data_IF_142068696955
#
_entry.id   IF_142068696955
#
_cell.length_a   1.000
_cell.length_b   1.000
_cell.length_c   1.000
_cell.angle_alpha   90.00
_cell.angle_beta   90.00
_cell.angle_gamma   90.00
#
_symmetry.space_group_name_H-M   'P 1'
#
loop_
_entity.id
_entity.type
_entity.pdbx_description
1 polymer ?
#
# COMPACT_ATOMS: atom_id res chain seq x y z
N UNK A 1 -25.28 18.54 60.95
CA UNK A 1 -26.44 17.46 60.29
C UNK A 1 -25.88 17.33 58.51
N UNK A 2 -24.72 16.66 58.73
CA UNK A 2 -23.83 15.83 57.58
C UNK A 2 -25.37 15.46 56.67
N UNK A 3 -25.24 15.56 54.99
CA UNK A 3 -24.20 14.59 54.11
C UNK A 3 -23.85 15.30 53.07
N UNK A 4 -23.07 14.84 52.33
CA UNK A 4 -22.44 15.19 50.90
C UNK A 4 -23.06 14.61 49.77
N UNK A 5 -23.42 15.79 49.05
CA UNK A 5 -24.26 14.98 47.49
C UNK A 5 -23.16 16.28 46.41
N UNK A 6 -22.89 15.52 45.21
CA UNK A 6 -22.17 13.99 45.22
C UNK A 6 -21.23 14.39 43.97
N UNK A 7 -19.40 14.59 44.61
CA UNK A 7 -18.70 14.82 43.16
C UNK A 7 -18.95 13.13 42.53
N UNK A 8 -20.00 12.70 41.39
CA UNK A 8 -20.04 12.10 40.33
C UNK A 8 -20.29 13.02 38.78
N UNK A 9 -19.06 13.82 38.76
CA UNK A 9 -18.84 14.21 37.63
C UNK A 9 -17.68 13.84 36.86
N UNK A 10 -17.08 12.43 37.29
CA UNK A 10 -15.68 12.08 36.57
C UNK A 10 -16.09 10.57 36.99
N UNK A 11 -15.12 9.61 35.37
CA UNK A 11 -15.73 8.42 35.20
C UNK A 11 -17.12 8.49 33.91
N UNK A 12 -17.13 9.10 33.80
CA UNK A 12 -17.94 9.28 32.00
C UNK A 12 -16.70 8.53 31.49
N UNK A 13 -16.45 7.44 31.07
CA UNK A 13 -15.96 6.55 30.78
C UNK A 13 -15.59 6.85 29.07
N UNK A 14 -14.24 7.06 29.05
CA UNK A 14 -13.50 7.45 27.67
C UNK A 14 -12.87 5.31 27.65
N UNK A 15 -14.47 4.60 27.64
CA UNK A 15 -13.65 3.46 27.00
C UNK A 15 -13.77 3.31 25.33
N UNK A 16 -12.46 4.66 25.24
CA UNK A 16 -11.87 4.30 23.66
C UNK A 16 -11.49 2.78 23.25
N UNK A 17 -12.89 2.00 23.31
CA UNK A 17 -12.82 0.79 22.83
C UNK A 17 -12.14 1.02 21.49
N UNK A 18 -10.75 0.50 21.72
CA UNK A 18 -9.90 0.44 20.47
C UNK A 18 -10.69 -0.97 19.77
N UNK A 19 -11.38 -0.60 19.17
CA UNK A 19 -11.95 -1.56 18.06
C UNK A 19 -10.77 -1.65 17.26
N UNK A 20 -9.80 -3.14 17.83
CA UNK A 20 -9.08 -3.68 17.18
C UNK A 20 -10.16 -3.96 15.55
N UNK A 21 -9.46 -3.12 14.75
CA UNK A 21 -10.51 -3.48 13.30
C UNK A 21 -9.73 -4.86 12.96
N UNK A 22 -10.39 -5.54 12.89
CA UNK A 22 -10.04 -7.26 12.64
C UNK A 22 -9.58 -7.35 11.09
N UNK A 23 -8.22 -7.48 10.82
CA UNK A 23 -7.54 -7.13 9.64
C UNK A 23 -8.68 -8.56 8.70
N UNK A 24 -9.16 -7.93 7.64
CA UNK A 24 -10.29 -9.07 6.92
C UNK A 24 -9.34 -10.31 6.28
N UNK A 25 -7.87 -10.16 6.48
CA UNK A 25 -7.05 -12.02 5.75
C UNK A 25 -6.00 -11.03 6.27
N UNK A 26 -4.98 -12.07 6.72
CA UNK A 26 -3.55 -11.39 6.57
C UNK A 26 -3.09 -11.09 5.34
N UNK A 27 -1.99 -9.73 5.66
CA UNK A 27 -1.02 -8.98 5.05
C UNK A 27 -0.46 -9.95 4.26
N UNK A 28 0.09 -10.18 2.73
CA UNK A 28 1.28 -11.23 2.65
C UNK A 28 2.21 -10.85 1.88
N UNK A 29 3.54 -11.54 1.47
CA UNK A 29 4.29 -10.72 0.50
C UNK A 29 5.21 -12.56 0.23
N UNK A 30 4.69 -12.55 -1.20
CA UNK A 30 5.92 -13.63 -0.98
C UNK A 30 6.67 -13.45 -2.63
N UNK A 31 8.28 -14.21 -2.58
CA UNK A 31 9.16 -14.29 -3.59
C UNK A 31 8.82 -16.21 -4.28
N UNK A 32 9.18 -15.19 -5.88
CA UNK A 32 9.09 -16.48 -6.61
C UNK A 32 9.90 -15.80 -7.61
N UNK A 33 10.77 -16.86 -8.13
CA UNK A 33 12.01 -17.32 -8.92
C UNK A 33 11.50 -18.15 -10.01
N UNK A 34 10.32 -18.99 -10.20
CA UNK A 34 10.04 -19.86 -10.96
C UNK A 34 11.03 -20.93 -10.78
N UNK A 35 12.22 -21.60 -9.95
CA UNK A 35 12.62 -22.28 -10.15
C UNK A 35 12.95 -22.85 -8.66
N UNK A 36 12.84 -22.14 -7.44
CA UNK A 36 12.62 -22.62 -6.20
C UNK A 36 11.04 -22.97 -5.41
N UNK A 37 10.55 -23.60 -4.63
CA UNK A 37 8.99 -23.16 -4.04
C UNK A 37 8.98 -21.96 -3.60
N UNK A 38 7.94 -20.79 -3.69
CA UNK A 38 7.85 -19.44 -3.65
C UNK A 38 7.70 -19.22 -2.41
N UNK A 39 8.23 -18.73 -1.48
CA UNK A 39 8.02 -18.38 -0.26
C UNK A 39 7.81 -17.11 0.09
N UNK A 40 6.27 -17.34 0.94
CA UNK A 40 5.52 -16.56 1.68
C UNK A 40 5.56 -16.15 3.18
N UNK A 41 5.87 -14.82 3.32
CA UNK A 41 5.57 -14.32 4.30
C UNK A 41 3.63 -13.96 4.85
N UNK A 42 3.73 -14.49 5.81
CA UNK A 42 2.21 -13.73 6.03
C UNK A 42 2.24 -13.24 7.52
N UNK A 43 1.74 -11.87 7.59
CA UNK A 43 1.34 -10.99 8.59
C UNK A 43 1.04 -11.95 9.96
N UNK A 44 2.03 -11.46 10.90
CA UNK A 44 1.64 -12.03 12.48
C UNK A 44 2.17 -14.15 12.00
N UNK A 45 2.78 -14.11 11.18
CA UNK A 45 2.43 -15.55 10.66
C UNK A 45 3.72 -16.02 9.80
N UNK A 46 4.11 -17.33 9.73
CA UNK A 46 5.00 -17.78 8.79
C UNK A 46 5.81 -16.93 8.01
N UNK A 47 7.43 -16.79 8.71
CA UNK A 47 8.47 -16.11 7.46
C UNK A 47 8.35 -14.45 7.81
N UNK A 48 7.42 -14.15 8.84
CA UNK A 48 7.26 -12.62 9.29
C UNK A 48 8.61 -12.66 10.20
N UNK A 49 9.52 -11.31 10.02
CA UNK A 49 10.24 -11.13 10.64
C UNK A 49 9.99 -10.02 11.80
N UNK A 50 8.68 -9.48 11.74
CA UNK A 50 7.91 -8.69 12.18
C UNK A 50 6.30 -8.88 13.45
N UNK A 51 6.27 -8.34 14.08
CA UNK A 51 5.16 -8.64 15.02
C UNK A 51 4.35 -7.77 14.94
N UNK A 52 4.21 -6.41 14.48
CA UNK A 52 3.04 -5.42 14.37
C UNK A 52 2.29 -6.19 12.85
N UNK A 53 1.23 -5.63 13.67
CA UNK A 53 -0.03 -5.61 12.33
C UNK A 53 -0.02 -5.07 11.15
N UNK A 54 -0.08 -5.32 10.42
CA UNK A 54 -0.12 -4.44 8.87
C UNK A 54 1.68 -4.12 8.33
N UNK A 55 2.22 -5.06 8.81
CA UNK A 55 4.26 -4.70 8.76
C UNK A 55 4.39 -6.17 8.32
N UNK A 56 4.76 -6.60 6.94
CA UNK A 56 5.53 -8.03 6.97
C UNK A 56 6.89 -7.57 6.72
N UNK A 57 8.18 -8.36 7.12
CA UNK A 57 9.24 -8.36 7.09
C UNK A 57 9.61 -9.83 6.69
N UNK A 58 10.31 -9.91 5.17
CA UNK A 58 10.97 -10.96 4.75
C UNK A 58 12.36 -10.81 4.01
N UNK A 59 13.34 -11.64 4.97
CA UNK A 59 14.00 -11.44 3.99
C UNK A 59 14.74 -12.90 4.35
N UNK A 60 14.74 -13.13 2.53
CA UNK A 60 15.30 -14.98 1.88
C UNK A 60 15.91 -15.21 0.97
N UNK A 61 16.31 -16.16 0.81
CA UNK A 61 17.59 -16.40 -0.33
C UNK A 61 16.74 -17.35 -1.35
N UNK A 62 16.76 -17.57 -2.66
CA UNK A 62 17.11 -18.89 -3.68
C UNK A 62 18.23 -19.20 -4.29
N UNK A 63 18.23 -20.45 -4.68
CA UNK A 63 19.36 -20.62 -5.47
C UNK A 63 20.39 -19.68 -6.12
N UNK A 64 19.53 -18.71 -6.92
CA UNK A 64 20.03 -17.49 -7.60
C UNK A 64 20.02 -16.24 -7.01
N UNK A 65 18.86 -15.96 -6.51
CA UNK A 65 18.75 -14.64 -5.18
C UNK A 65 18.81 -14.70 -4.35
N UNK A 66 19.79 -13.43 -3.80
CA UNK A 66 19.45 -12.59 -2.69
C UNK A 66 17.85 -11.64 -2.64
N UNK A 67 17.07 -11.93 -1.76
CA UNK A 67 16.24 -10.87 -1.71
C UNK A 67 15.84 -10.89 0.10
N UNK A 68 16.42 -9.41 -0.14
CA UNK A 68 15.60 -8.36 1.40
C UNK A 68 14.92 -7.74 0.66
N UNK A 69 13.43 -8.36 1.25
CA UNK A 69 11.86 -6.85 1.67
C UNK A 69 12.18 -6.43 3.07
N UNK A 70 12.55 -5.24 2.66
CA UNK A 70 12.72 -4.64 4.39
C UNK A 70 11.00 -4.55 4.96
N UNK A 71 10.58 -3.65 3.96
CA UNK A 71 8.98 -3.88 4.62
C UNK A 71 7.60 -3.77 3.56
N UNK A 72 6.87 -4.69 3.85
CA UNK A 72 5.67 -4.09 3.17
C UNK A 72 4.52 -3.84 4.29
N UNK A 73 3.97 -2.55 3.79
CA UNK A 73 3.03 -2.25 4.30
C UNK A 73 1.93 -1.89 4.30
N UNK A 74 0.61 -1.95 5.21
CA UNK A 74 -0.80 -2.14 4.83
C UNK A 74 -1.43 -1.62 5.64
N UNK A 75 -2.93 -2.10 5.49
CA UNK A 75 -3.22 -2.06 6.66
C UNK A 75 -3.37 -2.85 8.17
N UNK A 76 -3.46 -2.47 9.46
CA UNK A 76 -3.86 -1.31 9.58
C UNK A 76 -2.72 -0.50 9.98
N UNK A 77 -1.70 -0.63 9.59
CA UNK A 77 -0.30 0.58 9.54
C UNK A 77 -0.73 1.66 8.99
N UNK A 78 -0.98 1.32 7.70
CA UNK A 78 -1.73 2.62 6.31
C UNK A 78 -2.82 2.08 5.53
N UNK A 79 -3.87 2.98 5.88
CA UNK A 79 -5.11 2.78 5.41
C UNK A 79 -6.11 2.30 6.43
N UNK A 80 -6.79 1.16 5.39
CA UNK A 80 -8.17 0.61 5.86
C UNK A 80 -8.68 -0.05 5.19
N UNK A 81 -9.13 -0.92 6.25
CA UNK A 81 -10.67 -2.22 5.46
C UNK A 81 -11.03 -1.52 3.65
N UNK A 82 -11.37 -0.06 4.05
CA UNK A 82 -11.98 0.60 3.16
C UNK A 82 -11.40 1.89 2.59
N UNK A 83 -10.39 1.93 2.47
CA UNK A 83 -9.05 3.02 2.13
C UNK A 83 -7.82 2.44 1.63
N UNK A 84 -7.76 1.52 0.99
CA UNK A 84 -6.95 0.74 0.53
C UNK A 84 -5.28 1.00 0.54
N UNK A 85 -4.14 1.21 0.99
CA UNK A 85 -2.79 1.77 0.62
C UNK A 85 -1.67 0.53 1.23
N UNK A 86 -1.13 0.51 0.02
CA UNK A 86 0.24 -0.67 0.35
C UNK A 86 1.31 0.43 -0.06
N UNK A 87 2.26 -0.31 0.58
CA UNK A 87 3.93 0.20 0.48
C UNK A 87 4.92 -0.83 0.65
N UNK A 88 5.36 -0.98 -0.54
CA UNK A 88 6.30 -2.07 -0.98
C UNK A 88 7.58 -1.00 -0.52
N UNK A 89 8.48 -0.98 0.84
CA UNK A 89 9.65 -0.15 1.19
C UNK A 89 10.71 -0.86 1.17
N UNK A 90 11.93 -0.57 0.33
CA UNK A 90 13.24 -0.65 0.37
C UNK A 90 13.51 -2.39 -0.16
N UNK A 91 13.02 -2.56 -1.01
CA UNK A 91 13.58 -4.16 -1.43
C UNK A 91 14.65 -4.03 -1.97
N UNK A 92 15.40 -4.71 -1.95
CA UNK A 92 16.76 -5.39 -2.21
C UNK A 92 16.77 -6.75 -2.88
N UNK A 93 17.06 -6.70 -3.98
CA UNK A 93 17.14 -7.99 -5.02
C UNK A 93 18.83 -7.67 -5.70
N UNK A 94 18.90 -9.17 -5.84
CA UNK A 94 20.71 -9.59 -5.58
C UNK A 94 20.77 -10.84 -6.28
N UNK A 95 21.33 -10.50 -7.80
CA UNK A 95 21.48 -11.91 -8.07
C UNK A 95 22.49 -12.48 -8.19
N UNK A 96 23.12 -13.76 -7.51
CA UNK A 96 24.26 -14.52 -6.93
C UNK A 96 25.26 -14.87 -8.54
N UNK A 97 25.01 -14.46 -9.91
CA UNK A 97 25.93 -14.50 -11.12
C UNK A 97 25.07 -14.96 -12.28
N UNK A 98 23.91 -15.59 -12.36
CA UNK A 98 23.03 -16.01 -13.13
C UNK A 98 22.03 -14.75 -13.96
N UNK A 99 22.01 -14.68 -15.11
CA UNK A 99 20.92 -14.19 -15.64
C UNK A 99 19.36 -14.54 -15.18
N UNK A 100 18.41 -14.03 -14.85
CA UNK A 100 16.82 -14.71 -14.73
C UNK A 100 16.04 -13.53 -14.10
N UNK A 101 14.91 -13.96 -14.08
CA UNK A 101 13.62 -13.50 -13.38
C UNK A 101 13.05 -13.42 -11.81
N UNK A 102 12.85 -12.89 -11.33
CA UNK A 102 12.39 -12.67 -10.04
C UNK A 102 11.12 -12.38 -9.92
N UNK A 103 10.24 -12.58 -9.19
CA UNK A 103 8.68 -11.62 -9.27
C UNK A 103 8.89 -11.36 -7.52
N UNK A 104 8.19 -10.51 -7.14
CA UNK A 104 7.56 -10.23 -5.76
C UNK A 104 6.87 -10.03 -5.93
N UNK A 105 5.42 -10.20 -4.97
CA UNK A 105 4.27 -10.12 -4.55
C UNK A 105 3.71 -9.55 -3.47
N UNK A 106 3.15 -8.28 -3.40
CA UNK A 106 2.31 -8.06 -2.34
C UNK A 106 1.15 -7.80 -2.62
N UNK A 107 0.07 -8.54 -0.86
CA UNK A 107 -1.35 -8.71 -1.26
C UNK A 107 -1.77 -8.34 0.21
N UNK A 108 -3.07 -7.44 0.40
CA UNK A 108 -4.35 -7.16 1.32
C UNK A 108 -5.24 -7.02 0.78
N UNK A 109 -6.04 -7.47 1.21
CA UNK A 109 -7.59 -8.09 1.29
C UNK A 109 -8.15 -6.98 1.61
N UNK A 110 -9.18 -6.16 1.03
CA UNK A 110 -10.41 -5.17 1.48
C UNK A 110 -11.52 -5.16 1.01
N UNK A 111 -12.32 -4.73 1.60
CA UNK A 111 -13.97 -4.28 1.68
C UNK A 111 -14.53 -3.48 0.29
N UNK A 112 -15.38 -3.84 -0.19
CA UNK A 112 -16.06 -2.80 -1.19
C UNK A 112 -16.45 -1.51 -0.32
N UNK A 113 -15.87 -0.59 -1.42
CA UNK A 113 -16.12 0.77 -0.97
C UNK A 113 -17.45 1.69 -1.43
N UNK A 114 -17.43 2.37 -0.11
CA UNK A 114 -18.80 3.33 0.46
C UNK A 114 -18.04 4.69 0.63
N UNK A 115 -17.84 5.37 -0.38
CA UNK A 115 -18.07 5.76 -1.58
C UNK A 115 -17.43 5.23 -2.57
N UNK A 116 -17.51 4.40 -3.61
CA UNK A 116 -16.87 3.73 -4.57
C UNK A 116 -15.62 4.79 -5.10
N UNK A 117 -14.20 4.24 -4.52
CA UNK A 117 -13.20 4.75 -5.39
C UNK A 117 -12.72 3.93 -6.46
N UNK A 118 -12.69 4.69 -7.47
CA UNK A 118 -12.31 4.14 -8.35
C UNK A 118 -10.85 4.30 -9.30
N UNK A 119 -9.93 5.07 -8.45
CA UNK A 119 -8.49 5.87 -8.84
C UNK A 119 -7.59 5.20 -7.90
N UNK A 120 -6.60 4.01 -8.11
CA UNK A 120 -5.65 4.04 -7.81
C UNK A 120 -4.09 5.00 -8.41
N UNK A 121 -3.41 5.38 -7.07
CA UNK A 121 -2.22 5.97 -7.59
C UNK A 121 -1.00 5.20 -7.06
N UNK A 122 -0.59 4.41 -8.24
CA UNK A 122 0.70 3.73 -8.57
C UNK A 122 1.81 4.47 -8.18
N UNK A 123 3.11 4.12 -7.39
CA UNK A 123 4.16 5.26 -7.78
C UNK A 123 5.34 3.89 -7.43
N UNK A 124 6.82 3.59 -8.60
CA UNK A 124 7.57 3.54 -8.33
C UNK A 124 8.60 4.30 -8.26
N UNK A 125 9.77 3.66 -7.61
CA UNK A 125 11.42 4.36 -7.64
C UNK A 125 12.11 3.79 -6.99
N UNK A 126 13.66 4.46 -7.57
CA UNK A 126 14.67 2.97 -7.28
C UNK A 126 15.86 2.95 -8.39
N UNK A 127 16.31 2.28 -7.99
CA UNK A 127 17.41 1.72 -9.19
C UNK A 127 17.48 0.40 -9.75
N UNK A 128 17.51 0.01 -11.12
CA UNK A 128 17.99 -1.14 -11.35
C UNK A 128 19.57 -1.54 -12.27
N UNK A 129 20.13 -3.19 -11.93
CA UNK A 129 20.86 -3.10 -13.46
C UNK A 129 20.39 -4.19 -13.87
N UNK A 130 19.16 -3.89 -14.33
CA UNK A 130 18.56 -4.57 -15.42
C UNK A 130 17.02 -4.10 -15.63
N UNK A 131 15.67 -4.80 -15.72
CA UNK A 131 14.17 -4.65 -16.09
C UNK A 131 13.67 -4.44 -14.90
N UNK A 132 13.21 -3.74 -14.31
CA UNK A 132 11.46 -3.99 -13.29
C UNK A 132 10.54 -3.37 -14.06
N UNK A 133 9.45 -4.57 -13.68
CA UNK A 133 8.24 -4.11 -13.94
C UNK A 133 7.36 -4.38 -12.78
N UNK A 134 6.37 -3.50 -13.18
CA UNK A 134 5.42 -3.28 -11.62
C UNK A 134 3.99 -3.51 -11.93
N UNK A 135 3.24 -3.78 -11.44
CA UNK A 135 1.79 -4.26 -11.83
C UNK A 135 0.74 -4.09 -11.14
N UNK A 136 -0.02 -3.69 -10.95
CA UNK A 136 -0.97 -3.57 -9.96
C UNK A 136 -2.48 -4.08 -9.98
N UNK A 137 -2.86 -5.13 -9.50
CA UNK A 137 -4.29 -6.44 -9.69
C UNK A 137 -5.25 -6.16 -8.96
N UNK A 138 -6.39 -6.38 -9.09
CA UNK A 138 -7.34 -6.33 -8.06
C UNK A 138 -7.77 -8.19 -8.54
N UNK A 139 -8.20 -8.79 -7.59
CA UNK A 139 -8.57 -10.21 -7.34
C UNK A 139 -9.10 -10.75 -6.70
N UNK A 140 -9.49 -11.75 -6.35
CA UNK A 140 -10.38 -12.46 -5.65
C UNK A 140 -9.83 -13.74 -4.57
N UNK A 141 -8.85 -13.46 -4.75
CA UNK A 141 -7.98 -14.24 -3.70
C UNK A 141 -6.22 -13.49 -3.65
N UNK A 142 -5.61 -13.83 -2.41
CA UNK A 142 -4.58 -14.02 -2.02
C UNK A 142 -3.46 -13.83 -3.33
N UNK A 143 -2.60 -13.08 -4.03
CA UNK A 143 -1.98 -12.78 -5.33
C UNK A 143 -3.05 -13.49 -6.55
N UNK A 144 -3.66 -13.39 -6.54
CA UNK A 144 -4.90 -13.35 -8.07
C UNK A 144 -4.16 -11.89 -8.75
N UNK A 145 -4.22 -12.39 -9.74
CA UNK A 145 -3.81 -11.21 -10.96
C UNK A 145 -5.15 -11.15 -12.12
N UNK A 146 -6.39 -11.24 -11.63
CA UNK A 146 -7.55 -10.80 -12.18
C UNK A 146 -7.39 -10.22 -13.30
N UNK A 147 -8.21 -8.84 -12.66
CA UNK A 147 -7.71 -7.83 -13.63
C UNK A 147 -6.32 -6.86 -13.13
N UNK A 148 -6.10 -6.56 -14.03
CA UNK A 148 -5.10 -5.74 -14.27
C UNK A 148 -5.56 -4.13 -14.58
N UNK A 149 -4.95 -3.10 -13.45
CA UNK A 149 -5.34 -2.04 -12.64
C UNK A 149 -4.57 -0.34 -13.53
N UNK A 150 -2.36 -1.15 -13.37
CA UNK A 150 -1.87 -0.62 -13.88
C UNK A 150 -0.48 -1.06 -14.05
N UNK A 151 0.16 -0.75 -14.93
CA UNK A 151 1.62 -1.25 -14.80
C UNK A 151 2.68 -0.29 -15.44
N UNK A 152 3.77 -0.57 -14.89
CA UNK A 152 4.80 0.53 -14.98
C UNK A 152 5.87 -0.31 -15.22
N UNK A 153 6.68 0.02 -16.72
CA UNK A 153 7.85 -1.05 -16.95
C UNK A 153 9.03 0.19 -17.03
N UNK A 154 9.78 0.24 -16.05
CA UNK A 154 10.87 1.48 -16.27
C UNK A 154 12.35 0.21 -16.53
N UNK A 155 12.34 0.12 -17.80
CA UNK A 155 13.37 -0.55 -18.90
C UNK A 155 14.27 -0.17 -18.85
N UNK A 156 15.81 -0.79 -18.31
CA UNK A 156 17.07 -0.51 -18.92
C UNK A 156 17.43 -1.50 -19.34
N UNK A 157 17.71 -1.29 -21.39
CA UNK A 157 18.45 -2.09 -21.72
C UNK A 157 19.95 -2.45 -21.47
N UNK A 158 20.77 -3.01 -20.87
CA UNK A 158 22.39 -3.57 -20.88
C UNK A 158 22.90 -3.62 -19.45
N UNK A 159 24.01 -4.27 -19.31
CA UNK A 159 24.89 -4.52 -18.56
C UNK A 159 25.76 -3.50 -17.43
N UNK A 160 24.88 -2.21 -17.56
CA UNK A 160 25.45 -0.97 -17.33
C UNK A 160 25.25 -1.10 -16.08
N UNK A 161 25.72 0.39 -15.13
CA UNK A 161 25.68 0.73 -13.76
C UNK A 161 24.30 0.86 -13.72
N UNK A 162 24.03 0.80 -12.52
CA UNK A 162 22.51 0.88 -11.85
C UNK A 162 22.13 2.29 -12.21
N UNK A 163 20.71 2.10 -12.70
CA UNK A 163 20.10 3.23 -13.37
C UNK A 163 19.14 3.55 -12.19
N UNK A 164 19.04 5.06 -12.09
CA UNK A 164 18.03 5.50 -11.45
C UNK A 164 16.61 5.64 -12.04
N UNK A 165 15.52 5.33 -11.56
CA UNK A 165 14.27 5.51 -12.30
C UNK A 165 12.85 6.14 -11.04
N UNK A 166 12.05 6.93 -11.78
CA UNK A 166 10.85 7.24 -10.68
C UNK A 166 9.47 7.25 -11.85
N UNK A 167 8.47 6.31 -11.39
CA UNK A 167 7.09 6.50 -12.45
C UNK A 167 5.98 6.81 -11.39
N UNK A 168 4.88 7.07 -11.84
CA UNK A 168 4.08 7.12 -11.34
C UNK A 168 2.73 7.24 -12.78
N UNK A 169 1.76 6.26 -11.77
CA UNK A 169 0.38 6.18 -13.46
C UNK A 169 -1.05 6.17 -12.59
N UNK A 170 -2.09 6.11 -12.99
CA UNK A 170 -3.18 6.75 -12.09
C UNK A 170 -3.70 5.12 -12.70
N UNK A 171 -4.53 4.27 -12.24
CA UNK A 171 -5.34 2.95 -12.90
C UNK A 171 -6.37 3.15 -12.68
N UNK A 172 -7.74 3.03 -13.25
CA UNK A 172 -9.01 2.76 -13.01
C UNK A 172 -9.70 1.44 -12.58
N UNK A 173 -10.34 1.31 -11.94
CA UNK A 173 -11.49 0.30 -11.91
C UNK A 173 -12.93 0.77 -11.48
N UNK A 174 -13.56 0.28 -12.00
CA UNK A 174 -15.19 0.59 -12.63
C UNK A 174 -15.62 0.18 -10.57
N UNK A 175 -14.84 -0.29 -9.73
CA UNK A 175 -14.91 -0.70 -8.41
C UNK A 175 -15.59 -1.90 -8.21
N UNK A 176 -15.34 -2.66 -7.07
CA UNK A 176 -15.71 -3.89 -7.08
C UNK A 176 -17.27 -3.91 -5.66
N UNK A 177 -18.14 -4.68 -5.61
CA UNK A 177 -19.14 -4.82 -4.88
C UNK A 177 -19.33 -5.69 -4.10
N UNK A 178 -17.99 -6.51 -4.08
CA UNK A 178 -17.51 -7.44 -3.38
C UNK A 178 -16.10 -6.86 -2.44
N UNK A 179 -16.43 -8.00 -1.34
CA UNK A 179 -14.46 -8.35 -1.12
C UNK A 179 -13.53 -8.34 -2.30
N UNK A 180 -12.14 -7.53 -1.88
CA UNK A 180 -11.32 -8.04 -3.42
C UNK A 180 -9.86 -8.11 -2.15
N UNK A 181 -9.10 -8.48 -3.39
CA UNK A 181 -7.68 -8.70 -3.06
C UNK A 181 -7.08 -7.56 -3.93
N UNK A 182 -6.33 -6.82 -3.41
CA UNK A 182 -5.09 -5.78 -4.14
C UNK A 182 -4.01 -6.40 -4.05
N UNK A 183 -3.08 -6.59 -5.14
CA UNK A 183 -1.77 -7.48 -5.55
C UNK A 183 -1.28 -6.54 -6.49
N UNK A 184 -0.51 -6.39 -5.58
CA UNK A 184 1.02 -5.66 -5.99
C UNK A 184 2.01 -6.48 -6.30
N UNK A 185 2.20 -6.59 -7.88
CA UNK A 185 3.68 -7.56 -8.20
C UNK A 185 4.60 -6.73 -9.26
N UNK A 186 6.08 -6.83 -8.44
CA UNK A 186 7.04 -6.22 -9.35
C UNK A 186 8.20 -7.77 -9.88
N UNK A 187 8.36 -7.41 -11.54
CA UNK A 187 8.82 -8.19 -11.64
C UNK A 187 10.34 -7.69 -12.02
N UNK A 188 11.49 -8.60 -11.35
CA UNK A 188 13.29 -7.95 -11.90
C UNK A 188 13.57 -9.01 -12.32
N UNK A 189 14.04 -8.42 -13.83
CA UNK A 189 14.80 -9.03 -14.75
C UNK A 189 16.60 -8.71 -14.71
N UNK A 190 17.15 -9.58 -14.49
CA UNK A 190 18.55 -9.21 -14.48
C UNK A 190 19.20 -10.22 -16.00
N UNK A 191 19.92 -9.41 -16.80
CA UNK A 191 20.75 -10.07 -17.87
C UNK A 191 21.96 -10.24 -18.21
N UNK A 192 22.75 -9.49 -17.08
CA UNK A 192 23.65 -10.17 -17.08
C UNK A 192 24.90 -11.08 -16.65
N UNK A 193 26.09 -11.41 -17.05
CA UNK A 193 27.13 -12.42 -16.13
C UNK A 193 27.24 -11.91 -15.02
N UNK A 194 27.48 -12.22 -13.90
CA UNK A 194 28.10 -11.78 -12.74
C UNK A 194 26.90 -10.89 -11.61
N UNK A 195 27.15 -10.48 -10.30
CA UNK A 195 26.15 -10.32 -9.60
C UNK A 195 25.77 -9.06 -10.05
N UNK A 196 24.40 -8.60 -9.82
CA UNK A 196 23.61 -7.52 -10.28
C UNK A 196 22.78 -7.15 -9.06
N UNK A 197 22.06 -5.83 -9.04
CA UNK A 197 21.66 -5.25 -8.15
C UNK A 197 20.26 -4.63 -8.33
N UNK A 198 19.38 -4.46 -7.84
CA UNK A 198 17.86 -3.69 -7.92
C UNK A 198 17.69 -3.42 -6.45
N UNK A 199 17.39 -1.86 -6.57
CA UNK A 199 16.96 -1.13 -5.04
C UNK A 199 15.44 -0.35 -5.64
N UNK A 200 14.67 -0.91 -4.61
CA UNK A 200 13.19 0.01 -5.20
C UNK A 200 12.46 0.22 -4.21
N UNK A 201 11.41 1.00 -4.19
CA UNK A 201 10.05 1.28 -3.17
C UNK A 201 8.75 1.10 -4.67
N UNK A 202 7.66 0.98 -3.90
CA UNK A 202 6.78 0.77 -5.03
C UNK A 202 5.15 1.16 -4.03
N UNK A 203 4.54 1.80 -3.77
CA UNK A 203 3.46 2.10 -3.35
C UNK A 203 1.71 2.53 -4.08
N UNK A 204 0.84 2.09 -3.37
CA UNK A 204 -0.25 2.28 -4.06
C UNK A 204 -1.04 2.99 -2.87
N UNK A 205 -1.53 4.27 -3.31
CA UNK A 205 -2.69 4.77 -2.47
C UNK A 205 -3.72 5.33 -3.61
N UNK A 206 -4.90 5.39 -3.14
CA UNK A 206 -6.41 5.88 -3.33
C UNK A 206 -6.06 6.91 -3.96
N UNK A 207 -6.36 7.80 -5.09
CA UNK A 207 -6.15 9.30 -5.34
C UNK A 207 -7.42 9.79 -4.04
N UNK A 208 -6.84 11.12 -3.38
CA UNK A 208 -7.21 11.93 -2.28
C UNK A 208 -9.03 11.94 -2.60
N UNK A 209 -9.18 11.59 -1.42
CA UNK A 209 -11.09 11.66 -1.21
C UNK A 209 -10.72 13.45 -1.16
N UNK A 210 -11.95 14.00 -1.98
CA UNK A 210 -12.44 15.21 -1.86
C UNK A 210 -12.34 15.79 -0.74
N UNK A 211 -11.84 16.78 -0.07
CA UNK A 211 -12.32 16.95 1.57
C UNK A 211 -13.34 17.73 1.59
N UNK A 212 -14.37 17.04 1.98
CA UNK A 212 -15.97 17.39 2.15
C UNK A 212 -16.09 18.95 3.41
N UNK A 213 -15.10 18.85 4.14
CA UNK A 213 -15.11 20.01 5.10
C UNK A 213 -14.36 20.91 4.24
N UNK A 214 -13.56 21.33 3.66
CA UNK A 214 -12.65 22.71 3.49
C UNK A 214 -13.93 23.15 3.00
N UNK A 215 -14.57 22.38 1.75
CA UNK A 215 -15.85 23.08 0.88
C UNK A 215 -16.55 23.81 1.80
N UNK A 216 -17.11 23.38 2.94
CA UNK A 216 -18.16 23.56 3.65
C UNK A 216 -18.14 24.36 4.38
N UNK A 217 -16.54 24.68 5.00
CA UNK A 217 -16.25 25.55 5.64
C UNK A 217 -16.16 27.45 4.83
N UNK A 218 -15.44 27.13 3.52
CA UNK A 218 -15.53 28.06 2.55
C UNK A 218 -16.82 28.52 2.27
N UNK A 219 -17.61 27.99 1.72
CA UNK A 219 -19.06 28.51 1.74
C UNK A 219 -20.12 29.09 2.67
N UNK A 220 -19.64 28.37 4.47
CA UNK A 220 -20.39 29.42 5.68
C UNK A 220 -19.50 30.36 5.47
N UNK A 221 -18.17 30.29 5.94
CA UNK A 221 -17.55 31.62 5.98
C UNK A 221 -17.99 33.07 4.33
N UNK A 222 -18.33 32.63 3.39
CA UNK A 222 -18.75 33.22 2.10
C UNK A 222 -20.12 33.66 2.56
N UNK A 223 -21.24 32.49 3.14
CA UNK A 223 -22.39 33.14 3.50
C UNK A 223 -22.84 33.71 4.75
N UNK A 224 -21.67 33.99 5.68
CA UNK A 224 -21.87 34.66 6.72
C UNK A 224 -21.39 35.98 6.28
N UNK A 225 -20.49 36.22 5.13
CA UNK A 225 -19.59 37.53 4.95
C UNK A 225 -20.59 38.51 3.77
N UNK A 226 -21.45 37.17 3.41
CA UNK A 226 -22.36 38.23 2.53
C UNK A 226 -23.52 38.53 3.15
N UNK A 227 -24.20 37.87 4.28
CA UNK A 227 -25.54 38.29 5.65
C UNK A 227 -24.90 39.35 6.19
N UNK A 228 -23.14 39.61 6.57
CA UNK A 228 -23.09 40.99 7.07
C UNK A 228 -23.08 42.10 6.76
N UNK A 229 -22.65 41.88 5.43
CA UNK A 229 -22.87 43.24 4.24
C UNK A 229 -23.82 43.81 3.76
N UNK A 230 -24.73 42.43 4.06
CA UNK A 230 -26.62 43.26 3.65
C UNK A 230 -26.99 43.58 4.75
N UNK A 231 -26.66 43.49 5.87
CA UNK A 231 -26.95 43.87 7.26
C UNK A 231 -26.02 45.72 7.25
N UNK A 232 -25.14 46.09 6.80
CA UNK A 232 -24.63 46.94 6.76
C UNK A 232 -25.30 47.79 5.58
N UNK A 233 -25.90 47.26 4.69
CA UNK A 233 -26.96 48.38 3.75
C UNK A 233 -28.05 48.61 4.15
N UNK A 234 -28.50 48.34 4.99
CA UNK A 234 -30.13 48.32 5.68
C UNK A 234 -29.87 49.51 6.55
N UNK A 235 -29.12 50.02 6.57
CA UNK A 235 -29.01 51.31 7.37
C UNK A 235 -28.83 52.13 6.55
#
# INVERSE_FOLDING_TARGET
>A
MTYRLSALAVCAVFAIASVCQASLGPLQVRVDDGVDAPITAIDQGANDDNNIDGIVLLSTATTNWLTTISTGISEPAIGSSTVPAMDLNSVNVTSMGNAGTIKISFTGKYLPRDPVITDFTHSIGGTTQGTIETSLYIGTSAFDEGTLISTMTPTLSGVGPSSVFSDQTTGFDDGTDVDYWLTLTATITHEGGGPQTSSFNAAVDTAAIPEPASIAIWTLMAGIGGLIWMRRRSK
#
